data_IF_271649652472
#
_entry.id   IF_271649652472
#
_cell.length_a   1.000
_cell.length_b   1.000
_cell.length_c   1.000
_cell.angle_alpha   90.00
_cell.angle_beta   90.00
_cell.angle_gamma   90.00
#
_symmetry.space_group_name_H-M   'P 1'
#
loop_
_entity.id
_entity.type
_entity.pdbx_description
1 polymer ?
#
# COMPACT_ATOMS: atom_id res chain seq x y z
N UNK A 1 -12.28 0.61 70.38
CA UNK A 1 -11.65 2.04 70.91
C UNK A 1 -11.50 2.09 69.75
N UNK A 2 -12.51 2.91 68.80
CA UNK A 2 -12.69 3.80 67.57
C UNK A 2 -11.64 5.05 67.62
N UNK A 3 -11.13 5.03 66.49
CA UNK A 3 -10.47 6.09 65.89
C UNK A 3 -10.55 6.64 64.51
N UNK A 4 -11.69 7.66 64.33
CA UNK A 4 -12.07 7.93 63.03
C UNK A 4 -10.68 9.19 62.81
N UNK A 5 -10.32 8.93 61.24
CA UNK A 5 -9.57 10.48 60.88
C UNK A 5 -10.07 10.53 59.94
N UNK A 6 -10.73 12.14 59.65
CA UNK A 6 -11.53 12.87 59.12
C UNK A 6 -10.46 13.36 57.72
N UNK A 7 -10.56 13.52 57.01
CA UNK A 7 -10.29 14.15 55.47
C UNK A 7 -10.58 15.67 55.85
N UNK A 8 -9.71 15.88 55.84
CA UNK A 8 -10.42 17.94 55.65
C UNK A 8 -9.73 18.11 54.34
N UNK A 9 -11.14 18.54 53.78
CA UNK A 9 -10.96 19.09 52.43
C UNK A 9 -10.33 20.82 52.29
N UNK A 10 -9.55 21.29 51.39
CA UNK A 10 -9.01 22.67 51.19
C UNK A 10 -9.99 23.15 50.19
N UNK A 11 -10.72 23.92 50.75
CA UNK A 11 -11.73 24.66 49.47
C UNK A 11 -11.05 26.10 49.15
N UNK A 12 -10.86 26.28 48.21
CA UNK A 12 -10.91 27.68 47.22
C UNK A 12 -9.93 28.46 47.30
N UNK A 13 -8.98 28.09 46.13
CA UNK A 13 -8.64 29.75 45.07
C UNK A 13 -8.68 28.89 43.90
N UNK A 14 -9.90 29.82 43.19
CA UNK A 14 -10.00 29.85 42.20
C UNK A 14 -10.90 31.76 41.85
N UNK A 15 -10.09 32.52 42.11
CA UNK A 15 -10.84 34.05 41.56
C UNK A 15 -9.27 34.77 41.04
N UNK A 16 -9.82 34.86 39.36
CA UNK A 16 -9.00 35.84 38.82
C UNK A 16 -8.20 35.48 37.81
N UNK A 17 -8.52 34.77 36.49
CA UNK A 17 -7.64 34.96 35.02
C UNK A 17 -8.64 35.71 34.60
N UNK A 18 -8.71 36.67 33.97
CA UNK A 18 -9.47 37.61 32.60
C UNK A 18 -8.79 36.86 31.48
N UNK A 19 -9.52 35.81 31.00
CA UNK A 19 -9.19 35.80 29.96
C UNK A 19 -9.14 36.48 28.62
N UNK A 20 -7.97 37.24 28.07
CA UNK A 20 -8.33 38.05 27.16
C UNK A 20 -8.11 37.12 25.77
N UNK A 21 -10.01 37.32 25.23
CA UNK A 21 -10.52 36.20 23.81
C UNK A 21 -9.63 36.47 22.77
N UNK A 22 -8.50 36.83 22.42
CA UNK A 22 -8.04 37.43 20.90
C UNK A 22 -6.84 36.28 20.18
N UNK A 23 -6.10 35.89 21.30
CA UNK A 23 -5.23 34.87 21.20
C UNK A 23 -5.18 33.66 21.06
N UNK A 24 -6.24 32.83 21.41
CA UNK A 24 -6.29 31.44 22.10
C UNK A 24 -6.79 31.41 20.94
N UNK A 25 -7.66 31.30 20.12
CA UNK A 25 -8.54 31.00 18.76
C UNK A 25 -8.08 30.48 17.95
N UNK A 26 -6.53 31.84 17.33
CA UNK A 26 -5.56 31.33 16.18
C UNK A 26 -4.78 29.96 16.69
N UNK A 27 -4.01 30.12 18.14
CA UNK A 27 -3.55 29.03 19.08
C UNK A 27 -4.32 27.79 18.47
N UNK A 28 -5.28 27.37 18.82
CA UNK A 28 -6.08 26.62 19.02
C UNK A 28 -6.41 25.89 17.38
N UNK A 29 -6.67 27.16 17.01
CA UNK A 29 -6.72 26.89 15.10
C UNK A 29 -5.79 26.47 14.32
N UNK A 30 -4.45 26.96 14.46
CA UNK A 30 -3.12 26.52 14.39
C UNK A 30 -2.83 25.01 15.07
N UNK A 31 -2.97 24.96 16.40
CA UNK A 31 -2.22 23.20 17.11
C UNK A 31 -3.32 22.51 16.23
N UNK A 32 -4.92 23.14 15.88
CA UNK A 32 -5.82 21.95 14.97
C UNK A 32 -5.06 21.55 13.66
N UNK A 33 -4.72 22.55 13.18
CA UNK A 33 -4.31 22.08 11.77
C UNK A 33 -2.87 21.64 12.05
N UNK A 34 -1.91 21.42 12.93
CA UNK A 34 -1.27 20.78 12.99
C UNK A 34 -1.35 19.17 13.76
N UNK A 35 -2.18 19.35 14.21
CA UNK A 35 -2.79 17.79 15.14
C UNK A 35 -3.95 17.44 13.70
N UNK A 36 -4.35 17.87 12.77
CA UNK A 36 -5.31 17.35 11.87
C UNK A 36 -4.30 16.77 10.56
N UNK A 37 -3.30 17.22 10.21
CA UNK A 37 -2.22 16.17 9.64
C UNK A 37 -1.73 14.82 9.88
N UNK A 38 -2.83 14.11 10.28
CA UNK A 38 -2.93 12.85 9.96
C UNK A 38 -2.36 12.27 8.71
N UNK A 39 -1.47 11.89 8.48
CA UNK A 39 -0.58 11.62 7.76
C UNK A 39 -1.71 10.19 6.77
N UNK A 40 -2.68 10.43 6.27
CA UNK A 40 -3.51 9.60 5.48
C UNK A 40 -2.55 9.22 4.92
N UNK A 41 -1.95 7.61 5.14
CA UNK A 41 -1.29 6.72 4.24
C UNK A 41 -1.99 6.42 2.70
N UNK A 42 -1.72 6.90 1.60
CA UNK A 42 -2.06 6.91 0.66
C UNK A 42 -1.55 5.19 -0.26
N UNK A 43 -2.47 4.21 -0.04
CA UNK A 43 -2.34 2.83 -0.87
C UNK A 43 -2.27 3.36 -2.10
N UNK A 44 -1.76 2.37 -3.06
CA UNK A 44 -1.43 2.24 -4.07
C UNK A 44 -1.40 1.12 -4.62
N UNK A 45 -2.29 0.33 -4.82
CA UNK A 45 -1.91 -1.19 -6.28
C UNK A 45 -1.39 -0.82 -7.90
N UNK A 46 -0.25 -1.42 -7.48
CA UNK A 46 0.50 -1.57 -8.71
C UNK A 46 0.41 -3.01 -9.24
N UNK A 47 -0.34 -2.97 -10.82
CA UNK A 47 -0.21 -4.36 -11.34
C UNK A 47 0.73 -4.70 -12.55
N UNK A 48 1.58 -5.46 -12.31
CA UNK A 48 2.84 -5.67 -12.99
C UNK A 48 2.44 -6.49 -14.37
N UNK A 49 2.58 -6.53 -15.45
CA UNK A 49 2.32 -7.24 -16.79
C UNK A 49 3.55 -7.68 -17.07
N UNK A 50 3.69 -8.42 -17.74
CA UNK A 50 4.77 -8.68 -18.91
C UNK A 50 4.15 -8.65 -19.90
N UNK A 51 4.57 -7.96 -21.37
CA UNK A 51 4.12 -8.01 -22.69
C UNK A 51 4.36 -9.11 -23.35
N UNK A 52 4.25 -9.60 -24.84
CA UNK A 52 4.68 -10.70 -25.64
C UNK A 52 6.24 -10.15 -26.05
N UNK A 53 6.14 -9.14 -26.21
CA UNK A 53 7.85 -8.49 -26.83
C UNK A 53 8.82 -8.78 -25.55
N UNK A 54 8.52 -9.02 -24.43
CA UNK A 54 9.41 -8.99 -23.19
C UNK A 54 9.63 -7.97 -22.22
N UNK A 55 8.88 -6.60 -22.66
CA UNK A 55 8.93 -5.82 -21.49
C UNK A 55 7.72 -5.28 -20.58
N UNK A 56 8.17 -4.87 -19.36
CA UNK A 56 7.45 -4.84 -18.48
C UNK A 56 6.67 -3.48 -18.29
N UNK A 57 5.40 -3.62 -17.82
CA UNK A 57 4.84 -2.39 -17.76
C UNK A 57 4.03 -2.63 -16.21
N UNK A 58 4.22 -1.55 -15.55
CA UNK A 58 3.40 -1.32 -13.94
C UNK A 58 2.33 -0.11 -14.46
N UNK A 59 1.04 -0.58 -14.15
CA UNK A 59 -0.17 0.48 -13.97
C UNK A 59 -1.16 0.53 -12.98
N UNK A 60 -1.31 1.46 -12.56
CA UNK A 60 -2.39 1.67 -11.25
C UNK A 60 -3.69 2.20 -11.21
N UNK A 61 -4.43 1.98 -11.16
CA UNK A 61 -6.28 2.92 -10.72
C UNK A 61 -5.99 3.43 -10.22
N UNK A 62 -4.75 4.20 -9.35
CA UNK A 62 -4.98 5.20 -8.58
C UNK A 62 -4.03 6.54 -9.05
N UNK A 63 -4.69 7.83 -8.44
CA UNK A 63 -4.00 9.09 -9.63
C UNK A 63 -3.85 9.99 -8.20
N UNK A 64 -3.20 11.13 -8.43
CA UNK A 64 -2.89 12.12 -7.39
C UNK A 64 -3.35 13.31 -8.42
N UNK A 65 -4.35 13.89 -8.14
CA UNK A 65 -5.34 14.70 -7.99
C UNK A 65 -5.86 14.34 -9.75
N UNK A 66 -5.16 15.08 -10.78
CA UNK A 66 -5.58 14.40 -11.86
C UNK A 66 -4.75 13.65 -13.04
N UNK A 67 -3.69 13.32 -12.04
CA UNK A 67 -2.69 12.79 -12.91
C UNK A 67 -2.54 11.33 -12.74
N UNK A 68 -1.80 10.55 -13.71
CA UNK A 68 -1.84 9.29 -13.55
C UNK A 68 -0.41 8.82 -13.86
N UNK A 69 -0.22 7.53 -13.02
CA UNK A 69 1.18 7.21 -12.78
C UNK A 69 1.24 5.63 -13.56
N UNK A 70 2.03 5.75 -14.64
CA UNK A 70 2.63 4.40 -14.67
C UNK A 70 4.57 3.73 -14.79
N UNK A 71 4.80 2.90 -14.89
CA UNK A 71 6.24 2.64 -14.88
C UNK A 71 6.45 1.32 -16.40
N UNK A 72 7.50 1.37 -16.54
CA UNK A 72 8.22 0.54 -18.02
C UNK A 72 9.54 0.28 -17.83
N UNK A 73 9.92 -1.05 -18.40
CA UNK A 73 11.17 -1.34 -18.14
C UNK A 73 11.49 -2.74 -18.86
N UNK A 74 12.76 -3.07 -18.97
CA UNK A 74 13.27 -4.35 -19.65
C UNK A 74 13.49 -5.70 -18.56
N UNK A 75 13.05 -4.86 -17.51
CA UNK A 75 13.01 -5.69 -15.89
C UNK A 75 11.91 -5.34 -15.29
N UNK A 76 11.60 -6.40 -14.17
CA UNK A 76 10.28 -5.79 -12.80
C UNK A 76 11.08 -4.37 -12.05
N UNK A 77 12.47 -4.61 -11.94
CA UNK A 77 13.49 -4.00 -10.99
C UNK A 77 13.10 -2.02 -11.93
N UNK A 78 13.73 -2.13 -13.07
CA UNK A 78 13.40 -0.96 -14.19
C UNK A 78 12.18 -0.41 -13.83
N UNK A 79 11.32 -1.51 -14.25
CA UNK A 79 9.58 -0.44 -13.99
C UNK A 79 9.24 -0.55 -12.65
N UNK A 80 9.55 -0.72 -11.75
CA UNK A 80 9.28 -0.22 -10.59
C UNK A 80 10.39 0.83 -10.30
N UNK A 81 11.52 0.94 -10.44
CA UNK A 81 11.93 2.10 -10.60
C UNK A 81 11.11 3.37 -11.38
N UNK A 82 10.96 3.17 -12.65
CA UNK A 82 10.30 4.27 -13.49
C UNK A 82 8.64 4.49 -12.69
N UNK A 83 8.37 3.70 -12.41
CA UNK A 83 7.11 3.80 -11.79
C UNK A 83 7.07 4.49 -10.36
N UNK A 84 8.39 4.57 -9.42
CA UNK A 84 7.96 5.32 -8.40
C UNK A 84 8.39 7.31 -9.09
N UNK A 85 9.47 7.19 -10.05
CA UNK A 85 9.74 8.03 -10.69
C UNK A 85 8.49 9.06 -11.01
N UNK A 86 7.28 8.54 -11.91
CA UNK A 86 6.11 8.62 -12.64
C UNK A 86 5.14 9.27 -11.23
N UNK A 87 5.34 8.75 -10.04
CA UNK A 87 4.24 9.16 -9.01
C UNK A 87 5.25 10.46 -8.11
N UNK A 88 6.44 10.53 -8.03
CA UNK A 88 7.14 11.75 -7.86
C UNK A 88 6.77 12.99 -9.18
N UNK A 89 7.08 12.92 -10.12
CA UNK A 89 6.19 13.74 -11.35
C UNK A 89 4.67 13.69 -11.13
N UNK A 90 3.85 12.80 -10.98
CA UNK A 90 2.51 13.20 -10.49
C UNK A 90 2.46 14.29 -9.43
N UNK A 91 3.39 13.81 -8.31
CA UNK A 91 3.38 15.10 -7.02
C UNK A 91 3.74 16.56 -7.31
N UNK A 92 4.88 16.33 -8.03
CA UNK A 92 5.52 17.71 -8.67
C UNK A 92 4.64 18.47 -9.06
N UNK A 93 4.20 17.79 -10.23
CA UNK A 93 2.45 18.34 -11.34
C UNK A 93 1.93 18.92 -10.18
N UNK A 94 0.97 18.16 -9.86
CA UNK A 94 -0.32 18.59 -9.37
C UNK A 94 0.05 19.50 -7.94
N UNK A 95 1.42 19.81 -7.46
CA UNK A 95 2.08 20.83 -6.27
C UNK A 95 2.07 21.96 -6.85
N UNK A 96 2.76 22.05 -8.16
CA UNK A 96 2.83 23.06 -8.88
C UNK A 96 1.33 23.78 -9.39
N UNK A 97 0.54 23.08 -9.97
CA UNK A 97 -0.63 24.00 -9.96
C UNK A 97 -1.65 24.11 -8.41
N UNK A 98 -0.89 23.90 -7.11
CA UNK A 98 -1.38 24.60 -5.94
C UNK A 98 -2.39 23.58 -5.40
N UNK A 99 -2.25 21.98 -5.64
CA UNK A 99 -3.20 20.74 -5.12
C UNK A 99 -2.71 20.97 -4.17
N UNK A 100 -3.58 20.17 -3.01
CA UNK A 100 -3.19 19.34 -2.00
C UNK A 100 -2.21 17.90 -2.53
N UNK A 101 -1.27 17.49 -2.04
CA UNK A 101 -0.28 16.37 -2.64
C UNK A 101 -0.19 15.18 -1.16
N UNK A 102 -0.11 14.15 -1.18
CA UNK A 102 0.70 13.21 -0.26
C UNK A 102 2.05 13.56 -0.45
N UNK A 103 3.05 13.49 0.83
CA UNK A 103 4.18 13.49 0.62
C UNK A 103 4.80 12.28 -0.22
N UNK A 104 6.14 11.96 -0.52
CA UNK A 104 6.18 10.17 -0.53
C UNK A 104 6.47 9.46 0.12
N UNK A 105 6.60 9.65 0.90
CA UNK A 105 7.10 8.83 2.56
C UNK A 105 5.81 8.38 2.80
N UNK A 106 4.32 9.16 2.30
CA UNK A 106 3.40 8.55 2.63
C UNK A 106 2.53 7.57 2.03
N UNK A 107 3.09 7.40 0.30
CA UNK A 107 2.51 6.50 -0.21
C UNK A 107 3.25 5.08 0.16
N UNK A 108 2.39 4.17 0.09
CA UNK A 108 2.62 2.51 0.55
C UNK A 108 2.43 1.69 -0.96
N UNK A 109 3.08 1.55 -1.77
CA UNK A 109 3.22 0.92 -3.32
C UNK A 109 2.62 -0.55 -3.07
N UNK A 110 1.69 -1.73 -3.42
CA UNK A 110 1.96 -2.77 -3.26
C UNK A 110 1.72 -3.66 -4.83
N UNK A 111 2.70 -4.23 -5.00
CA UNK A 111 2.66 -4.43 -6.39
C UNK A 111 2.00 -6.07 -6.59
N UNK A 112 1.25 -6.45 -7.27
CA UNK A 112 0.64 -7.60 -7.60
C UNK A 112 0.68 -8.09 -9.33
N UNK A 113 0.74 -9.35 -9.81
CA UNK A 113 0.55 -9.51 -10.85
C UNK A 113 -0.65 -10.44 -10.92
N UNK A 114 -1.28 -9.94 -12.25
CA UNK A 114 -2.74 -11.06 -12.40
C UNK A 114 -1.69 -12.52 -12.82
N UNK A 115 -2.59 -13.53 -12.82
CA UNK A 115 -1.75 -15.24 -13.37
C UNK A 115 -1.11 -15.19 -14.55
N UNK A 116 -1.91 -14.86 -16.06
CA UNK A 116 -1.34 -14.71 -16.87
C UNK A 116 0.39 -14.13 -16.71
N UNK A 117 0.55 -12.74 -16.44
CA UNK A 117 1.41 -12.09 -16.07
C UNK A 117 2.63 -12.91 -15.15
N UNK A 118 2.26 -13.37 -14.15
CA UNK A 118 2.91 -14.64 -13.03
C UNK A 118 3.32 -15.28 -13.88
N UNK A 119 2.64 -16.09 -14.60
CA UNK A 119 3.18 -17.40 -15.02
C UNK A 119 4.27 -16.81 -16.54
N UNK A 120 4.08 -15.97 -16.65
CA UNK A 120 5.28 -15.23 -17.84
C UNK A 120 6.25 -14.73 -17.42
N UNK A 121 6.09 -14.09 -16.24
CA UNK A 121 7.39 -13.91 -15.51
C UNK A 121 8.47 -14.32 -15.20
N UNK A 122 7.31 -15.70 -14.53
CA UNK A 122 8.32 -17.01 -13.94
C UNK A 122 8.38 -18.12 -14.42
N UNK A 123 8.37 -17.91 -15.79
CA UNK A 123 8.15 -19.04 -16.80
C UNK A 123 8.63 -20.44 -17.17
N UNK A 124 9.89 -20.55 -16.06
CA UNK A 124 10.66 -21.39 -15.44
C UNK A 124 9.22 -22.83 -14.55
N UNK A 125 8.43 -21.73 -13.90
CA UNK A 125 7.22 -22.70 -13.28
C UNK A 125 6.58 -23.63 -13.70
N UNK A 126 6.65 -24.85 -13.42
CA UNK A 126 5.48 -25.70 -14.49
C UNK A 126 4.16 -25.94 -13.69
N UNK A 127 3.69 -25.40 -14.78
CA UNK A 127 1.93 -25.06 -14.09
C UNK A 127 1.40 -26.19 -13.43
N UNK A 128 1.94 -27.11 -13.73
CA UNK A 128 1.21 -28.42 -13.50
C UNK A 128 1.21 -29.22 -12.12
N UNK A 129 2.66 -29.17 -11.91
CA UNK A 129 3.19 -29.08 -10.50
C UNK A 129 2.62 -28.23 -9.55
N UNK A 130 2.71 -26.85 -9.87
CA UNK A 130 2.21 -25.66 -9.32
C UNK A 130 0.71 -25.69 -8.94
N UNK A 131 -0.36 -26.19 -9.96
CA UNK A 131 -1.81 -26.57 -9.26
C UNK A 131 -1.56 -27.73 -8.38
N UNK A 132 -0.71 -28.55 -8.85
CA UNK A 132 -0.41 -29.79 -7.15
C UNK A 132 -0.23 -29.12 -5.89
N UNK A 133 0.47 -28.26 -6.03
CA UNK A 133 1.29 -27.59 -4.42
C UNK A 133 0.46 -26.47 -4.63
N UNK A 134 -1.03 -25.96 -4.96
CA UNK A 134 -1.77 -25.08 -4.86
C UNK A 134 -2.88 -25.86 -4.40
N UNK A 135 -2.79 -27.15 -4.78
CA UNK A 135 -4.49 -28.03 -4.53
C UNK A 135 -5.61 -27.36 -5.38
N UNK A 136 -5.02 -27.11 -6.53
CA UNK A 136 -6.02 -26.14 -7.61
C UNK A 136 -6.13 -27.45 -8.75
N UNK A 137 -6.82 -27.81 -9.56
CA UNK A 137 -6.99 -28.40 -10.46
C UNK A 137 -6.03 -27.83 -11.97
N UNK A 138 -5.62 -28.88 -12.32
CA UNK A 138 -5.06 -28.37 -13.61
C UNK A 138 -5.26 -27.79 -14.60
N UNK A 139 -6.30 -27.99 -15.21
CA UNK A 139 -7.15 -27.43 -16.28
C UNK A 139 -7.28 -26.19 -15.56
N UNK A 140 -7.65 -25.68 -14.89
CA UNK A 140 -8.26 -24.76 -14.35
C UNK A 140 -7.25 -23.86 -13.62
N UNK A 141 -6.12 -24.31 -13.63
CA UNK A 141 -4.84 -24.07 -13.42
C UNK A 141 -4.08 -23.35 -14.75
N UNK A 142 -4.14 -23.84 -15.86
CA UNK A 142 -3.97 -23.98 -17.45
C UNK A 142 -4.81 -22.86 -17.76
N UNK A 143 -6.16 -22.83 -17.40
CA UNK A 143 -6.95 -21.38 -18.13
C UNK A 143 -6.62 -20.50 -17.52
N UNK A 144 -6.36 -20.26 -15.74
CA UNK A 144 -6.21 -18.59 -15.57
C UNK A 144 -4.83 -18.47 -15.83
N UNK A 145 -3.91 -19.59 -16.45
CA UNK A 145 -2.68 -18.64 -16.84
C UNK A 145 -2.64 -18.22 -18.50
N UNK A 146 -3.78 -18.59 -19.47
CA UNK A 146 -4.51 -18.01 -20.81
C UNK A 146 -5.20 -16.70 -20.19
N UNK A 147 -5.38 -16.51 -18.98
CA UNK A 147 -6.62 -15.55 -18.90
C UNK A 147 -8.15 -15.73 -19.53
N UNK A 148 -8.41 -16.96 -19.65
CA UNK A 148 -9.46 -17.49 -20.16
C UNK A 148 -10.67 -17.23 -19.18
N UNK A 149 -9.89 -17.58 -17.86
CA UNK A 149 -10.89 -17.80 -16.86
C UNK A 149 -10.11 -17.01 -15.19
N UNK A 150 -10.98 -16.71 -14.38
CA UNK A 150 -10.09 -15.92 -13.13
C UNK A 150 -10.53 -16.66 -11.65
N UNK A 151 -9.72 -17.11 -10.95
CA UNK A 151 -9.84 -17.62 -10.21
C UNK A 151 -10.52 -16.46 -8.84
N UNK A 152 -11.53 -17.36 -8.55
CA UNK A 152 -12.23 -16.35 -6.70
C UNK A 152 -11.45 -16.98 -5.73
N UNK A 153 -11.96 -16.28 -4.38
CA UNK A 153 -11.06 -15.30 -3.71
C UNK A 153 -10.53 -16.68 -2.92
N UNK A 154 -11.16 -17.51 -2.99
CA UNK A 154 -10.51 -19.21 -2.15
C UNK A 154 -9.16 -19.46 -2.80
N UNK A 155 -9.41 -19.28 -4.02
CA UNK A 155 -8.98 -19.90 -5.23
C UNK A 155 -7.27 -19.17 -5.30
N UNK A 156 -7.66 -18.13 -4.65
CA UNK A 156 -6.12 -16.95 -4.88
C UNK A 156 -5.67 -17.07 -3.79
N UNK A 157 -6.36 -17.25 -2.25
CA UNK A 157 -5.70 -17.81 -1.26
C UNK A 157 -5.05 -18.80 -1.80
N UNK A 158 -5.29 -20.02 -2.24
CA UNK A 158 -4.78 -20.85 -2.04
C UNK A 158 -3.30 -20.63 -2.90
N UNK A 159 -3.44 -20.20 -3.98
CA UNK A 159 -2.53 -19.85 -5.17
C UNK A 159 -1.58 -19.37 -4.38
N UNK A 160 -2.11 -18.08 -3.67
CA UNK A 160 -0.71 -17.25 -2.38
C UNK A 160 -0.01 -17.59 -1.87
N UNK A 161 -0.83 -18.53 -1.10
CA UNK A 161 0.23 -19.50 0.35
C UNK A 161 0.93 -20.44 -0.62
N UNK A 162 0.75 -21.23 -1.77
CA UNK A 162 1.83 -21.81 -2.64
C UNK A 162 2.82 -21.02 -3.06
N UNK A 163 2.75 -19.77 -3.53
CA UNK A 163 3.62 -19.24 -3.84
C UNK A 163 4.77 -18.53 -2.60
N UNK A 164 3.74 -17.96 -1.31
CA UNK A 164 5.08 -18.09 -0.29
C UNK A 164 5.56 -18.84 -0.06
N UNK A 165 5.27 -19.99 -0.07
CA UNK A 165 5.85 -21.92 0.23
C UNK A 165 7.27 -21.42 -0.30
N UNK A 166 6.71 -21.66 -1.52
CA UNK A 166 7.90 -21.65 -2.84
C UNK A 166 8.87 -20.46 -2.39
N UNK A 167 8.89 -19.31 -2.49
CA UNK A 167 9.53 -18.47 -2.51
C UNK A 167 10.22 -18.49 -0.67
N UNK A 168 9.89 -19.05 0.77
CA UNK A 168 9.98 -19.38 1.65
C UNK A 168 11.13 -20.37 1.41
N UNK A 169 10.84 -21.51 0.94
CA UNK A 169 11.56 -22.55 0.39
C UNK A 169 13.32 -22.33 -0.31
N UNK A 170 12.55 -21.12 -1.23
CA UNK A 170 13.87 -20.81 -2.24
C UNK A 170 14.78 -19.86 -1.23
N UNK A 171 14.20 -18.96 -0.31
CA UNK A 171 14.81 -18.13 0.58
C UNK A 171 15.65 -19.52 1.56
N UNK A 172 16.01 -20.18 1.70
CA UNK A 172 16.56 -21.37 3.24
C UNK A 172 17.46 -22.44 2.02
N UNK A 173 17.37 -22.05 0.61
CA UNK A 173 18.72 -22.72 0.18
C UNK A 173 19.71 -22.08 0.10
N UNK A 174 20.90 -23.02 0.41
CA UNK A 174 22.28 -22.54 0.54
C UNK A 174 22.98 -23.42 -0.23
N UNK A 175 23.69 -23.15 -1.12
CA UNK A 175 25.09 -24.55 -2.34
C UNK A 175 26.05 -23.76 -1.21
#
# INVERSE_FOLDING_TARGET
MSGSRQLVRPASVFQGISLEKSHSVRSIAFLNKLAFDSFEVMKVLAIIEKSSDGFYSIYSDNHIGKSYFGGFGDSVAQAKEDFLVSIKEAISEESEKGHSTPKLDDIVVTYKYDLPSFFNCFDFINVSKFAELAGVNESKMRAYKCGVSFPGEKTTAKILKAIQRIGSEFCSISL
#
